data_IF_465548437254
#
_entry.id   IF_465548437254
#
_cell.length_a   1.000
_cell.length_b   1.000
_cell.length_c   1.000
_cell.angle_alpha   90.00
_cell.angle_beta   90.00
_cell.angle_gamma   90.00
#
_symmetry.space_group_name_H-M   'P 1'
#
loop_
_entity.id
_entity.type
_entity.pdbx_description
1 polymer ?
#
# COMPACT_ATOMS: atom_id res chain seq x y z
N UNK A 1 18.17 -11.85 -0.52
CA UNK A 1 17.01 -10.96 -0.68
C UNK A 1 17.01 -10.05 -1.59
N UNK A 2 15.41 -9.97 -1.78
CA UNK A 2 15.45 -9.24 -2.84
C UNK A 2 14.70 -8.04 -3.05
N UNK A 3 13.97 -7.09 -3.64
CA UNK A 3 13.20 -6.06 -3.51
C UNK A 3 12.42 -5.91 -4.65
N UNK A 4 11.32 -5.52 -3.91
CA UNK A 4 9.97 -5.32 -4.22
C UNK A 4 9.09 -4.28 -4.50
N UNK A 5 8.29 -3.92 -5.32
CA UNK A 5 7.51 -2.88 -5.43
C UNK A 5 5.83 -3.91 -5.47
N UNK A 6 5.00 -3.76 -4.73
CA UNK A 6 4.01 -3.91 -4.43
C UNK A 6 2.91 -3.16 -4.54
N UNK A 7 2.24 -3.49 -5.70
CA UNK A 7 1.07 -2.42 -6.03
C UNK A 7 -0.47 -2.53 -5.75
N UNK A 8 -1.28 -2.19 -4.78
CA UNK A 8 -2.83 -2.02 -4.78
C UNK A 8 -3.54 -1.02 -5.40
N UNK A 9 -4.48 -1.55 -6.09
CA UNK A 9 -5.27 -0.85 -6.99
C UNK A 9 -7.04 -0.57 -6.24
N UNK A 10 -7.44 -1.25 -5.07
CA UNK A 10 -9.08 -1.16 -4.85
C UNK A 10 -9.10 -0.87 -3.53
N UNK A 11 -10.05 -0.05 -2.89
CA UNK A 11 -9.93 0.33 -1.78
C UNK A 11 -11.27 -0.34 -1.08
N UNK A 12 -12.07 0.58 -0.37
CA UNK A 12 -13.28 -0.45 0.21
C UNK A 12 -14.63 -0.88 -0.77
N UNK A 13 -14.08 -0.78 -2.23
CA UNK A 13 -15.07 -1.08 -3.37
C UNK A 13 -14.77 -2.66 -3.58
N UNK A 14 -13.78 -3.13 -3.48
CA UNK A 14 -13.32 -4.97 -3.06
C UNK A 14 -12.27 -5.17 -2.07
N UNK A 15 -13.24 -5.08 -0.32
CA UNK A 15 -12.44 -5.65 0.61
C UNK A 15 -11.32 -6.55 0.37
N UNK A 16 -11.36 -7.51 -0.29
CA UNK A 16 -10.56 -8.90 -0.44
C UNK A 16 -9.39 -8.40 -1.22
N UNK A 17 -9.08 -7.91 -1.90
CA UNK A 17 -8.60 -7.44 -3.08
C UNK A 17 -7.87 -6.10 -2.67
N UNK A 18 -8.26 -5.43 -1.81
CA UNK A 18 -8.09 -4.42 -0.88
C UNK A 18 -6.53 -4.46 0.02
N UNK A 19 -7.09 -5.80 0.29
CA UNK A 19 -6.14 -6.36 1.83
C UNK A 19 -5.19 -7.30 1.26
N UNK A 20 -5.04 -7.79 0.49
CA UNK A 20 -3.96 -8.37 -0.29
C UNK A 20 -2.22 -7.79 -1.02
N UNK A 21 -2.32 -6.91 -1.05
CA UNK A 21 -1.21 -6.15 -1.23
C UNK A 21 -0.57 -6.17 0.35
N UNK A 22 -1.58 -5.49 1.09
CA UNK A 22 -0.45 -5.38 2.54
C UNK A 22 -0.16 -6.93 3.19
N UNK A 23 -1.04 -7.89 2.93
CA UNK A 23 -1.00 -9.20 3.41
C UNK A 23 0.41 -9.62 2.54
N UNK A 24 0.82 -9.23 1.38
CA UNK A 24 1.84 -9.55 0.35
C UNK A 24 2.99 -8.56 1.00
N UNK A 25 2.61 -7.32 1.27
CA UNK A 25 3.97 -7.01 1.95
C UNK A 25 4.00 -7.49 3.52
N UNK A 26 3.45 -7.66 4.20
CA UNK A 26 3.89 -8.25 5.41
C UNK A 26 4.81 -9.76 5.26
N UNK A 27 4.02 -11.11 4.35
CA UNK A 27 4.96 -11.61 4.47
C UNK A 27 6.44 -11.46 3.47
N UNK A 28 6.51 -10.36 2.65
CA UNK A 28 7.98 -10.62 1.78
C UNK A 28 8.36 -10.02 2.68
N UNK A 29 8.35 -9.04 3.62
CA UNK A 29 9.36 -8.33 4.63
C UNK A 29 9.84 -9.62 5.80
N UNK A 30 8.56 -10.30 6.62
CA UNK A 30 8.97 -11.43 6.74
C UNK A 30 10.19 -12.44 6.26
N UNK A 31 9.52 -12.22 5.20
CA UNK A 31 11.21 -13.18 4.16
C UNK A 31 12.50 -12.55 4.52
N UNK A 32 12.44 -11.16 4.68
CA UNK A 32 13.39 -10.73 4.41
C UNK A 32 13.73 -10.17 3.50
N UNK A 33 12.60 -9.68 3.03
CA UNK A 33 12.78 -8.89 1.84
C UNK A 33 12.71 -7.43 1.97
N UNK A 34 12.89 -6.43 0.98
CA UNK A 34 13.04 -4.85 1.11
C UNK A 34 11.64 -4.79 0.06
N UNK A 35 10.66 -3.85 0.39
CA UNK A 35 9.62 -3.43 0.07
C UNK A 35 8.82 -2.47 0.59
N UNK A 36 8.25 -2.08 -1.06
CA UNK A 36 7.79 -0.69 -0.82
C UNK A 36 6.25 -1.06 -1.44
N UNK A 37 5.14 -0.29 -0.67
CA UNK A 37 4.64 -0.64 -1.69
C UNK A 37 3.07 0.53 -1.82
N UNK A 38 3.02 0.32 -2.98
CA UNK A 38 2.32 1.46 -4.01
C UNK A 38 0.95 1.48 -4.21
N UNK A 39 -0.19 2.55 -3.76
CA UNK A 39 -1.43 2.82 -3.78
C UNK A 39 -1.64 3.50 -4.67
N UNK A 40 -2.66 3.37 -5.71
CA UNK A 40 -3.21 3.78 -6.91
C UNK A 40 -4.82 3.75 -7.05
N UNK A 41 -5.22 4.83 -7.84
CA UNK A 41 -6.54 4.39 -7.90
C UNK A 41 -7.71 4.36 -6.47
N UNK A 42 -8.51 3.63 -6.03
CA UNK A 42 -9.18 3.62 -4.82
C UNK A 42 -8.45 3.67 -3.88
N UNK A 43 -7.56 2.51 -4.22
CA UNK A 43 -6.76 2.24 -2.90
C UNK A 43 -5.30 3.00 -2.25
N UNK A 44 -5.74 4.91 -2.80
CA UNK A 44 -5.34 5.64 -2.25
C UNK A 44 -5.79 5.89 -1.15
N UNK A 45 -7.08 5.43 -0.99
CA UNK A 45 -7.82 5.75 -0.05
C UNK A 45 -7.67 5.29 1.60
N UNK A 46 -6.89 3.94 1.55
CA UNK A 46 -6.23 3.05 2.44
C UNK A 46 -5.11 3.84 3.02
N UNK A 47 -4.33 4.79 2.31
CA UNK A 47 -3.54 5.44 3.07
C UNK A 47 -3.78 6.52 3.82
N UNK A 48 -5.18 6.97 3.46
CA UNK A 48 -6.23 7.75 4.73
C UNK A 48 -6.55 7.25 5.32
N UNK A 49 -5.79 8.37 7.18
CA UNK A 49 -6.47 7.83 8.21
C UNK A 49 -7.94 7.21 8.56
N UNK A 50 -7.88 6.08 9.16
CA UNK A 50 -9.54 5.42 9.98
C UNK A 50 -9.87 4.69 8.43
N UNK A 51 -9.37 4.99 7.21
CA UNK A 51 -10.43 3.85 6.20
C UNK A 51 -10.00 2.31 6.52
N UNK A 52 -8.65 1.83 6.62
CA UNK A 52 -8.61 0.34 6.11
C UNK A 52 -9.38 0.16 7.84
N UNK A 53 -9.34 0.88 8.88
CA UNK A 53 -10.22 -0.06 9.65
C UNK A 53 -11.64 -0.22 9.97
N UNK A 54 -11.86 -0.21 8.43
CA UNK A 54 -13.54 -1.17 8.08
C UNK A 54 -13.24 -1.95 7.22
N UNK A 55 -12.16 -1.78 6.70
CA UNK A 55 -11.99 -3.21 5.71
C UNK A 55 -11.58 -4.27 5.85
N UNK A 56 -11.92 -5.73 5.69
CA UNK A 56 -12.05 -6.73 5.95
C UNK A 56 -11.85 -7.71 4.62
N UNK A 57 -11.40 -8.69 4.36
CA UNK A 57 -11.58 -9.91 3.18
C UNK A 57 -11.62 -10.77 3.45
N UNK A 58 -11.96 -11.48 2.65
CA UNK A 58 -13.17 -13.06 3.05
C UNK A 58 -11.84 -13.37 3.53
N UNK A 59 -11.66 -14.09 4.72
CA UNK A 59 -10.90 -15.32 5.66
C UNK A 59 -9.75 -14.64 5.31
N UNK A 60 -9.65 -13.36 5.48
CA UNK A 60 -8.17 -12.60 5.46
C UNK A 60 -8.12 -11.84 7.12
N UNK A 61 -6.82 -11.66 7.39
CA UNK A 61 -6.86 -10.81 8.50
C UNK A 61 -7.00 -9.32 8.58
N UNK A 62 -7.83 -8.72 9.33
CA UNK A 62 -8.43 -7.19 8.95
C UNK A 62 -7.42 -6.59 8.32
N UNK A 63 -7.60 -5.68 7.28
CA UNK A 63 -6.60 -4.63 6.85
C UNK A 63 -6.14 -3.95 8.02
N UNK A 64 -6.54 -3.55 8.83
CA UNK A 64 -5.81 -2.49 10.24
C UNK A 64 -4.93 -3.06 10.56
N UNK A 65 -5.02 -4.80 11.15
CA UNK A 65 -3.93 -5.19 12.15
C UNK A 65 -2.39 -5.46 10.43
N UNK A 66 -2.86 -5.59 9.15
CA UNK A 66 -2.17 -5.93 8.16
C UNK A 66 -1.57 -4.26 7.84
N UNK A 67 -2.04 -3.55 8.22
CA UNK A 67 -1.27 -2.05 7.89
C UNK A 67 -0.34 -1.50 8.97
N UNK A 68 -0.88 -2.04 10.32
CA UNK A 68 -0.01 -1.86 12.09
C UNK A 68 1.72 -2.69 11.68
N UNK A 69 1.64 -3.94 11.11
CA UNK A 69 2.22 -5.16 10.93
C UNK A 69 3.00 -4.40 10.09
N UNK A 70 2.89 -3.54 8.81
CA UNK A 70 3.78 -3.12 8.05
C UNK A 70 4.48 -1.75 7.99
N UNK A 71 3.48 -1.03 9.06
CA UNK A 71 3.80 0.26 9.91
C UNK A 71 5.37 -0.57 10.46
N UNK A 72 5.38 -1.31 11.31
CA UNK A 72 6.02 -1.55 12.30
C UNK A 72 7.13 -2.16 11.88
N UNK A 73 7.29 -2.73 10.50
CA UNK A 73 8.03 -3.18 9.59
C UNK A 73 9.45 -2.44 8.91
N UNK A 74 8.39 -0.78 8.87
CA UNK A 74 8.69 0.11 8.31
C UNK A 74 9.26 -0.19 6.92
N UNK A 75 8.02 -0.59 6.29
CA UNK A 75 7.39 -1.00 4.75
C UNK A 75 7.07 0.82 4.17
N UNK A 76 7.90 1.16 3.48
CA UNK A 76 7.12 2.62 2.87
C UNK A 76 5.94 2.14 2.05
N UNK A 77 4.82 3.57 2.66
CA UNK A 77 3.99 2.92 1.47
C UNK A 77 3.81 4.28 1.04
N UNK A 78 4.05 3.86 -0.28
CA UNK A 78 3.17 5.07 -1.13
C UNK A 78 1.87 5.71 -1.86
N UNK A 79 1.34 6.83 -1.43
CA UNK A 79 0.29 6.79 -2.38
C UNK A 79 0.25 7.96 -3.30
N UNK A 80 -0.36 7.57 -4.79
CA UNK A 80 -0.74 8.17 -6.35
C UNK A 80 -0.95 9.30 -5.86
N UNK A 81 -0.26 10.65 -6.19
CA UNK A 81 -0.72 11.98 -6.21
C UNK A 81 -1.93 12.03 -6.99
N UNK A 82 -1.96 12.02 -7.86
CA UNK A 82 -2.99 12.15 -8.72
C UNK A 82 -4.39 11.49 -8.71
N UNK A 83 -4.19 10.24 -8.00
CA UNK A 83 -5.61 9.64 -7.11
C UNK A 83 -5.75 10.42 -6.41
N UNK A 84 -4.79 10.59 -5.61
CA UNK A 84 -4.97 11.87 -3.79
C UNK A 84 -5.52 12.74 -4.46
N UNK A 85 -5.13 13.49 -5.62
CA UNK A 85 -6.02 15.04 -5.26
C UNK A 85 -7.26 14.55 -5.84
N UNK A 86 -7.59 13.80 -6.61
CA UNK A 86 -8.80 13.57 -7.10
C UNK A 86 -9.98 12.83 -5.57
N UNK A 87 -9.49 12.46 -5.13
CA UNK A 87 -10.20 12.06 -4.28
C UNK A 87 -9.96 12.84 -2.71
N UNK A 88 -9.58 14.27 -2.73
CA UNK A 88 -9.53 15.13 -1.79
C UNK A 88 -8.22 14.35 -0.54
N UNK A 89 -7.34 13.95 -0.84
CA UNK A 89 -6.30 13.34 0.66
C UNK A 89 -5.31 13.96 0.09
N UNK A 90 -4.66 14.50 0.99
CA UNK A 90 -3.50 15.73 1.46
C UNK A 90 -2.29 14.72 2.18
N UNK A 91 -1.32 15.10 2.36
CA UNK A 91 -0.14 14.47 3.21
C UNK A 91 -0.52 14.57 4.20
N UNK A 92 -1.14 15.46 5.53
CA UNK A 92 -1.91 15.68 6.74
C UNK A 92 -2.94 14.45 6.84
N UNK A 93 -3.54 14.01 5.72
CA UNK A 93 -4.41 13.11 6.09
C UNK A 93 -3.78 11.10 6.13
N UNK A 94 -2.62 11.32 5.78
CA UNK A 94 -2.00 10.01 5.30
C UNK A 94 -1.64 9.24 6.71
N UNK A 95 -1.91 8.38 7.08
CA UNK A 95 -1.16 6.87 7.41
C UNK A 95 0.10 6.97 8.11
N UNK A 96 0.73 6.40 9.25
CA UNK A 96 2.21 6.90 9.47
C UNK A 96 2.96 5.92 8.57
N UNK A 97 4.13 6.37 7.87
CA UNK A 97 4.85 5.60 6.70
C UNK A 97 4.45 6.38 5.49
N UNK A 98 3.14 6.45 5.12
CA UNK A 98 2.53 7.10 4.76
C UNK A 98 2.87 8.30 3.55
N UNK A 99 3.72 8.50 2.42
CA UNK A 99 3.77 9.52 1.47
C UNK A 99 3.24 9.76 0.12
N UNK A 100 3.13 10.71 -0.37
CA UNK A 100 2.58 11.08 -1.70
C UNK A 100 3.42 10.97 -3.01
N UNK A 101 3.93 10.40 -4.13
CA UNK A 101 4.59 10.10 -4.35
C UNK A 101 4.21 10.35 -6.31
N UNK A 102 5.01 10.64 -7.14
CA UNK A 102 4.22 10.89 -8.74
C UNK A 102 4.44 9.15 -9.47
N UNK A 103 3.80 9.47 -10.27
CA UNK A 103 4.65 8.18 -11.32
C UNK A 103 5.88 8.51 -11.90
N UNK A 104 6.38 9.13 -11.87
CA UNK A 104 7.58 9.24 -12.27
C UNK A 104 8.74 8.64 -11.31
N UNK A 105 8.22 8.51 -9.98
CA UNK A 105 8.93 7.79 -8.51
C UNK A 105 8.44 6.23 -8.71
N UNK A 106 7.22 6.34 -9.21
CA UNK A 106 6.53 4.68 -9.32
C UNK A 106 7.78 4.13 -10.66
N UNK A 107 7.62 4.37 -11.70
CA UNK A 107 8.47 3.97 -12.87
C UNK A 107 9.91 3.75 -12.50
N UNK A 108 10.33 4.68 -11.41
CA UNK A 108 11.73 4.52 -11.23
C UNK A 108 12.38 3.52 -10.20
N UNK A 109 11.41 3.21 -9.32
CA UNK A 109 11.24 2.21 -8.83
C UNK A 109 11.00 1.14 -9.21
N UNK A 110 10.11 1.21 -9.63
CA UNK A 110 10.20 -0.31 -11.23
C UNK A 110 11.14 -0.90 -11.45
N UNK A 111 11.77 0.14 -12.31
CA UNK A 111 13.29 -0.06 -13.13
C UNK A 111 14.27 -0.13 -11.92
N UNK A 112 14.65 0.29 -10.93
CA UNK A 112 15.30 -0.37 -9.90
C UNK A 112 15.25 -1.70 -8.87
N UNK A 113 14.10 -2.08 -9.29
CA UNK A 113 13.87 -3.10 -8.20
C UNK A 113 13.85 -4.58 -8.62
N UNK A 114 13.95 -5.66 -8.28
CA UNK A 114 13.77 -7.23 -8.46
C UNK A 114 12.50 -7.46 -8.78
N UNK A 115 11.58 -7.25 -8.69
CA UNK A 115 10.07 -7.99 -8.25
C UNK A 115 9.29 -7.19 -8.46
N UNK A 116 8.00 -7.37 -9.17
CA UNK A 116 6.94 -6.62 -9.19
C UNK A 116 5.96 -7.17 -9.15
N UNK A 117 5.02 -7.03 -7.88
CA UNK A 117 3.74 -7.88 -7.73
C UNK A 117 2.34 -6.77 -7.65
N UNK A 118 1.67 -6.78 -8.87
CA UNK A 118 -0.03 -5.85 -8.71
C UNK A 118 -0.92 -6.38 -8.48
N UNK A 119 -1.26 -5.88 -8.17
CA UNK A 119 -2.95 -6.72 -7.73
C UNK A 119 -4.18 -5.16 -7.91
#
# INVERSE_FOLDING_TARGET
MASFIISGSRGTDDPTMATLPFMAAKVAKEQGHDVVLWLWNEAVTLGRKGTGDHVTGVNLTPLKDLLAAVQAAGVQIWVCGACAVARQISSGDLVAGASIKGMPDYIKAVAERDRTIAF
#
